data_IF_833514613626
#
_entry.id   IF_833514613626
#
_cell.length_a   1.000
_cell.length_b   1.000
_cell.length_c   1.000
_cell.angle_alpha   90.00
_cell.angle_beta   90.00
_cell.angle_gamma   90.00
#
_symmetry.space_group_name_H-M   'P 1'
#
loop_
_entity.id
_entity.type
_entity.pdbx_description
1 polymer ?
#
# COMPACT_ATOMS: atom_id res chain seq x y z
N UNK A 1 -24.84 10.98 5.49
CA UNK A 1 -24.56 10.65 7.44
C UNK A 1 -23.29 11.28 7.42
N UNK A 2 -23.46 12.41 8.09
CA UNK A 2 -21.61 13.28 8.43
C UNK A 2 -21.34 12.77 9.42
N UNK A 3 -19.86 12.03 9.84
CA UNK A 3 -19.67 11.99 11.22
C UNK A 3 -19.15 12.80 11.47
N UNK A 4 -18.86 13.96 12.80
CA UNK A 4 -18.48 14.71 13.23
C UNK A 4 -17.22 14.44 13.92
N UNK A 5 -16.27 13.46 13.06
CA UNK A 5 -14.97 13.18 13.63
C UNK A 5 -14.14 13.78 12.35
N UNK A 6 -13.74 15.27 11.91
CA UNK A 6 -12.12 15.98 10.86
C UNK A 6 -11.32 14.21 10.32
N UNK A 7 -11.65 13.08 10.18
CA UNK A 7 -10.80 12.10 9.78
C UNK A 7 -11.46 11.73 8.54
N UNK A 8 -11.93 12.27 7.88
CA UNK A 8 -12.35 11.74 5.82
C UNK A 8 -11.00 11.18 5.62
N UNK A 9 -11.02 9.39 5.67
CA UNK A 9 -10.51 8.48 5.06
C UNK A 9 -11.04 9.12 3.54
N UNK A 10 -10.28 9.54 2.44
CA UNK A 10 -10.79 9.27 1.42
C UNK A 10 -10.69 7.49 1.03
N UNK A 11 -11.77 7.17 0.01
CA UNK A 11 -11.69 5.63 0.01
C UNK A 11 -11.35 5.97 -1.57
N UNK A 12 -10.26 4.43 -2.21
CA UNK A 12 -10.39 4.83 -3.96
C UNK A 12 -11.47 3.97 -4.25
N UNK A 13 -12.21 4.37 -5.18
CA UNK A 13 -12.99 3.16 -6.22
C UNK A 13 -12.91 2.96 -7.12
N UNK A 14 -12.92 1.18 -7.56
CA UNK A 14 -12.33 1.04 -9.02
C UNK A 14 -12.85 -0.10 -9.32
N UNK A 15 -13.74 -0.21 -10.55
CA UNK A 15 -14.19 -1.34 -11.16
C UNK A 15 -13.40 -2.48 -11.17
N UNK A 16 -14.27 -3.52 -10.81
CA UNK A 16 -13.54 -5.08 -11.04
C UNK A 16 -13.99 -6.04 -12.04
N UNK A 17 -13.63 -6.49 -13.30
CA UNK A 17 -13.88 -6.95 -14.73
C UNK A 17 -13.25 -7.99 -14.47
N UNK A 18 -13.71 -8.69 -16.07
CA UNK A 18 -13.00 -9.79 -16.59
C UNK A 18 -11.63 -9.12 -17.62
N UNK A 19 -11.78 -8.30 -18.36
CA UNK A 19 -11.24 -7.85 -18.94
C UNK A 19 -10.57 -6.28 -18.49
N UNK A 20 -9.31 -5.82 -19.13
CA UNK A 20 -9.35 -4.54 -19.50
C UNK A 20 -9.95 -3.73 -19.91
N UNK A 21 -10.44 -4.20 -21.02
CA UNK A 21 -11.39 -3.23 -21.71
C UNK A 21 -12.30 -2.83 -21.59
N UNK A 22 -13.09 -3.86 -20.29
CA UNK A 22 -14.50 -3.55 -19.45
C UNK A 22 -14.13 -2.40 -19.03
N UNK A 23 -12.75 -2.73 -18.25
CA UNK A 23 -12.38 -1.57 -17.14
C UNK A 23 -12.28 0.36 -17.68
N UNK A 24 -11.75 0.15 -19.08
CA UNK A 24 -11.53 1.02 -19.75
C UNK A 24 -12.82 1.99 -19.97
N UNK A 25 -13.95 0.59 -20.37
CA UNK A 25 -14.99 0.89 -21.36
C UNK A 25 -15.76 1.95 -19.92
N UNK A 26 -16.03 1.58 -18.54
CA UNK A 26 -16.44 1.92 -17.22
C UNK A 26 -15.85 3.39 -17.41
N UNK A 27 -14.54 3.84 -17.12
CA UNK A 27 -13.54 4.54 -16.57
C UNK A 27 -14.16 5.20 -17.75
N UNK A 28 -14.41 5.48 -18.68
CA UNK A 28 -14.79 6.26 -19.70
C UNK A 28 -15.81 7.00 -19.72
N UNK A 29 -17.10 5.97 -18.99
CA UNK A 29 -18.49 6.70 -18.32
C UNK A 29 -18.26 7.48 -16.93
N UNK A 30 -17.29 6.87 -16.27
CA UNK A 30 -16.95 7.17 -14.87
C UNK A 30 -16.08 8.82 -14.57
N UNK A 31 -15.70 9.41 -15.86
CA UNK A 31 -14.42 9.88 -15.57
C UNK A 31 -15.63 11.07 -17.03
N UNK A 32 -16.83 10.96 -17.69
CA UNK A 32 -17.46 11.87 -18.29
C UNK A 32 -18.03 13.14 -17.82
N UNK A 33 -18.03 13.85 -18.69
CA UNK A 33 -18.43 15.70 -17.83
C UNK A 33 -19.93 14.90 -16.80
N UNK A 34 -20.82 14.89 -17.67
CA UNK A 34 -21.85 14.02 -17.22
C UNK A 34 -21.47 14.10 -15.46
N UNK A 35 -20.98 12.43 -15.54
CA UNK A 35 -20.30 12.30 -14.26
C UNK A 35 -19.56 13.68 -13.27
N UNK A 36 -18.85 14.24 -13.93
CA UNK A 36 -18.66 15.49 -13.34
C UNK A 36 -19.70 16.80 -12.46
N UNK A 37 -20.67 16.66 -13.60
CA UNK A 37 -21.95 17.83 -13.11
C UNK A 37 -22.72 17.06 -12.13
N UNK A 38 -22.57 15.49 -11.62
CA UNK A 38 -23.79 14.88 -10.80
C UNK A 38 -22.67 14.59 -9.50
N UNK A 39 -21.82 14.59 -9.61
CA UNK A 39 -20.73 14.70 -8.34
C UNK A 39 -20.01 16.17 -8.05
N UNK A 40 -19.87 16.87 -7.39
CA UNK A 40 -18.97 18.61 -7.91
C UNK A 40 -17.73 17.88 -6.78
N UNK A 41 -17.60 16.99 -5.92
CA UNK A 41 -16.29 16.55 -5.33
C UNK A 41 -15.15 15.94 -6.31
N UNK A 42 -15.71 15.24 -7.60
CA UNK A 42 -15.19 14.64 -8.68
C UNK A 42 -14.50 15.77 -9.49
N UNK A 43 -13.13 16.00 -10.02
CA UNK A 43 -12.21 16.66 -10.60
C UNK A 43 -12.99 16.55 -12.20
N UNK A 44 -13.66 17.23 -13.14
CA UNK A 44 -13.95 17.56 -14.05
C UNK A 44 -12.43 17.00 -15.06
N UNK A 45 -11.99 16.12 -15.40
CA UNK A 45 -10.57 15.14 -16.01
C UNK A 45 -11.79 14.11 -17.34
N UNK A 46 -11.55 14.54 -18.08
CA UNK A 46 -12.27 13.36 -18.58
C UNK A 46 -10.89 12.25 -19.06
N UNK A 47 -11.73 11.14 -19.74
CA UNK A 47 -11.01 9.89 -20.33
C UNK A 47 -10.13 9.95 -21.15
N UNK A 48 -8.92 10.42 -21.13
CA UNK A 48 -7.67 10.86 -22.13
C UNK A 48 -7.05 9.42 -23.22
N UNK A 49 -7.89 9.61 -24.42
CA UNK A 49 -8.19 8.27 -25.33
C UNK A 49 -6.55 8.88 -26.09
N UNK A 50 -5.96 9.74 -26.50
CA UNK A 50 -4.64 10.18 -26.78
C UNK A 50 -3.64 9.28 -25.88
N UNK A 51 -3.77 9.38 -24.49
CA UNK A 51 -2.27 8.52 -23.63
C UNK A 51 -3.04 7.37 -23.44
N UNK A 52 -4.26 6.92 -23.85
CA UNK A 52 -4.66 5.41 -23.75
C UNK A 52 -4.17 4.81 -25.22
N UNK A 53 -4.69 5.41 -25.93
CA UNK A 53 -3.91 4.75 -27.49
C UNK A 53 -2.18 4.61 -27.79
N UNK A 54 -1.70 5.79 -26.46
CA UNK A 54 -0.20 5.54 -27.11
C UNK A 54 0.77 4.58 -27.53
N UNK A 55 1.04 5.02 -28.52
CA UNK A 55 2.52 3.55 -28.97
C UNK A 55 4.19 4.27 -28.47
N UNK A 56 4.49 5.14 -27.68
CA UNK A 56 5.61 5.47 -26.52
C UNK A 56 6.35 4.05 -26.40
N UNK A 57 7.48 4.25 -26.45
CA UNK A 57 8.20 3.09 -25.91
C UNK A 57 8.10 3.67 -23.99
N UNK A 58 7.70 3.17 -23.26
CA UNK A 58 7.75 3.28 -21.70
C UNK A 58 8.87 2.58 -20.91
N UNK A 59 9.45 3.89 -19.98
CA UNK A 59 10.47 2.99 -19.18
C UNK A 59 9.83 2.50 -18.17
N UNK A 60 9.55 0.99 -17.98
CA UNK A 60 9.32 0.23 -17.13
C UNK A 60 10.40 0.57 -15.59
N UNK A 61 9.63 0.89 -14.33
CA UNK A 61 10.25 0.38 -13.22
C UNK A 61 9.67 -1.11 -12.40
N UNK A 62 10.25 -2.20 -12.18
CA UNK A 62 9.74 -2.98 -11.43
C UNK A 62 10.49 -3.16 -10.11
N UNK A 63 9.43 -3.86 -9.17
CA UNK A 63 9.27 -4.36 -8.09
C UNK A 63 9.18 -5.82 -7.64
N UNK A 64 10.17 -6.65 -7.26
CA UNK A 64 10.16 -8.46 -6.68
C UNK A 64 10.22 -8.09 -5.23
N UNK A 65 10.65 -7.14 -4.55
CA UNK A 65 10.37 -7.71 -3.32
C UNK A 65 10.52 -6.23 -2.75
N UNK A 66 9.80 -5.87 -1.54
CA UNK A 66 9.65 -4.56 -0.86
C UNK A 66 10.50 -3.91 0.10
N UNK A 67 10.75 -5.41 0.63
CA UNK A 67 11.96 -5.39 1.66
C UNK A 67 11.45 -5.78 2.96
N UNK A 68 10.19 -5.88 2.88
CA UNK A 68 9.42 -5.97 4.31
C UNK A 68 8.15 -7.25 4.10
N UNK A 69 7.88 -7.88 2.95
CA UNK A 69 7.36 -9.14 3.09
C UNK A 69 7.70 -9.97 1.59
N UNK A 70 8.49 -10.50 2.17
CA UNK A 70 9.22 -12.10 0.64
C UNK A 70 7.85 -12.72 0.22
N UNK A 71 7.84 -12.06 -1.43
CA UNK A 71 6.34 -13.24 -2.03
C UNK A 71 6.43 -14.68 -2.05
N UNK A 72 5.74 -15.19 -2.00
CA UNK A 72 6.33 -16.69 -2.23
C UNK A 72 6.74 -16.92 -3.64
N UNK A 73 7.31 -18.20 -3.76
CA UNK A 73 8.08 -18.10 -4.89
C UNK A 73 7.09 -17.99 -6.59
N UNK A 74 5.56 -18.70 -6.60
CA UNK A 74 4.96 -18.60 -7.40
C UNK A 74 4.53 -17.40 -7.58
N UNK A 75 4.77 -16.18 -7.08
CA UNK A 75 4.28 -14.52 -7.24
C UNK A 75 5.70 -14.36 -7.59
N UNK A 76 6.63 -15.00 -7.48
CA UNK A 76 7.88 -14.32 -7.81
C UNK A 76 8.11 -14.35 -9.24
N UNK A 77 7.92 -15.49 -9.18
CA UNK A 77 7.65 -16.76 -10.68
C UNK A 77 6.91 -15.76 -11.64
N UNK A 78 5.62 -15.12 -11.47
CA UNK A 78 4.86 -14.80 -12.12
C UNK A 78 5.47 -13.64 -12.87
N UNK A 79 6.02 -12.58 -11.86
CA UNK A 79 6.64 -11.60 -12.18
C UNK A 79 7.69 -11.58 -13.34
N UNK A 80 8.88 -12.37 -12.66
CA UNK A 80 9.97 -13.04 -13.63
C UNK A 80 9.37 -13.25 -15.21
N UNK A 81 8.05 -13.96 -15.01
CA UNK A 81 7.73 -14.63 -17.00
C UNK A 81 7.19 -13.44 -17.19
N UNK A 82 5.90 -12.88 -16.55
CA UNK A 82 5.56 -11.08 -17.14
C UNK A 82 6.84 -10.01 -17.13
N UNK A 83 8.22 -9.95 -16.82
CA UNK A 83 8.96 -9.03 -16.87
C UNK A 83 9.57 -9.98 -18.49
N UNK A 84 10.27 -10.43 -18.06
CA UNK A 84 10.97 -11.62 -19.28
C UNK A 84 9.63 -11.42 -20.63
N UNK A 85 8.50 -11.79 -20.56
CA UNK A 85 7.74 -11.66 -21.99
C UNK A 85 7.75 -10.40 -22.46
N UNK A 86 7.39 -9.26 -21.62
CA UNK A 86 7.71 -7.64 -22.23
C UNK A 86 9.11 -7.26 -22.34
N UNK A 87 10.17 -7.71 -22.11
CA UNK A 87 11.51 -7.52 -22.25
C UNK A 87 11.65 -7.71 -23.54
N UNK A 88 11.41 -9.78 -24.04
CA UNK A 88 11.80 -9.79 -25.20
C UNK A 88 10.57 -9.37 -26.02
N UNK A 89 9.67 -9.44 -25.83
CA UNK A 89 8.57 -9.87 -27.34
C UNK A 89 8.18 -8.22 -27.72
N UNK A 90 8.08 -7.42 -26.42
CA UNK A 90 7.25 -5.90 -27.09
C UNK A 90 9.17 -5.08 -26.75
N UNK A 91 9.71 -5.29 -26.38
CA UNK A 91 11.24 -4.29 -26.41
C UNK A 91 11.38 -3.21 -25.61
N UNK A 92 10.35 -3.28 -24.46
CA UNK A 92 10.51 -2.27 -23.10
C UNK A 92 11.70 -2.15 -22.66
N UNK A 93 12.09 -0.96 -21.90
CA UNK A 93 13.56 -0.42 -20.95
C UNK A 93 13.24 -0.66 -19.76
N UNK A 94 13.49 -1.84 -18.87
CA UNK A 94 13.30 -2.11 -17.44
C UNK A 94 14.68 -1.36 -16.91
N UNK A 95 13.77 -1.21 -15.36
CA UNK A 95 14.94 -0.55 -14.58
C UNK A 95 14.41 -1.31 -12.88
N UNK A 96 15.51 -1.91 -12.20
CA UNK A 96 15.06 -2.41 -11.04
C UNK A 96 14.47 -1.61 -10.35
N UNK A 97 13.64 -1.26 -9.22
CA UNK A 97 13.42 -0.38 -8.51
C UNK A 97 13.64 -1.01 -6.99
N UNK A 98 14.94 -0.76 -6.44
CA UNK A 98 15.56 -0.98 -4.83
C UNK A 98 14.46 -0.54 -4.05
N UNK A 99 14.10 -0.94 -3.15
CA UNK A 99 13.47 -0.66 -1.86
C UNK A 99 14.29 -0.99 -0.53
N UNK A 100 15.28 -1.65 -0.30
CA UNK A 100 16.21 -2.12 0.50
C UNK A 100 17.39 -1.76 0.73
N UNK A 101 17.83 -1.21 2.19
CA UNK A 101 19.08 -0.83 3.06
C UNK A 101 19.69 -1.30 2.71
N UNK A 102 19.89 -2.84 2.32
CA UNK A 102 21.15 -4.11 2.12
C UNK A 102 21.12 -5.30 1.50
N UNK A 103 21.07 -5.36 0.14
CA UNK A 103 20.44 -6.54 -0.91
C UNK A 103 21.39 -6.31 -2.45
N UNK A 104 22.29 -7.22 -2.76
CA UNK A 104 23.51 -6.41 -3.78
C UNK A 104 22.46 -7.96 -4.93
N UNK A 105 21.95 -6.90 -5.67
CA UNK A 105 20.94 -7.79 -7.36
C UNK A 105 22.37 -8.83 -7.67
N UNK A 106 22.36 -9.64 -8.20
CA UNK A 106 22.58 -10.50 -8.52
C UNK A 106 21.94 -10.50 -10.65
N UNK A 107 21.09 -10.28 -10.34
CA UNK A 107 20.13 -10.60 -11.42
C UNK A 107 20.43 -9.30 -12.60
N UNK A 108 20.67 -9.38 -13.39
CA UNK A 108 21.01 -8.88 -15.05
C UNK A 108 22.24 -7.59 -14.95
N UNK A 109 22.97 -6.56 -15.68
CA UNK A 109 23.67 -5.66 -15.40
C UNK A 109 22.76 -4.67 -15.89
N UNK A 110 21.61 -4.09 -14.89
CA UNK A 110 21.24 -2.78 -15.25
C UNK A 110 21.31 -2.09 -13.98
N UNK A 111 21.14 -0.60 -14.38
CA UNK A 111 21.61 0.50 -14.13
C UNK A 111 21.36 0.23 -12.47
N UNK A 112 22.02 0.23 -11.91
CA UNK A 112 21.69 0.11 -10.19
C UNK A 112 21.04 1.40 -9.89
N UNK A 113 20.02 2.03 -9.61
CA UNK A 113 19.69 2.98 -9.10
C UNK A 113 19.72 3.77 -7.87
N UNK A 114 21.00 4.13 -7.72
CA UNK A 114 21.79 5.07 -6.40
C UNK A 114 20.78 4.53 -5.16
N UNK A 115 21.36 4.00 -4.27
CA UNK A 115 21.02 3.81 -3.10
C UNK A 115 20.51 5.72 -2.39
N UNK A 116 19.43 6.21 -1.83
CA UNK A 116 18.48 7.07 -1.47
C UNK A 116 18.15 6.95 -0.28
N UNK A 117 19.49 6.47 0.54
CA UNK A 117 19.07 6.64 1.96
C UNK A 117 18.03 7.58 2.57
N UNK A 118 18.27 9.00 2.54
CA UNK A 118 17.02 9.75 2.63
C UNK A 118 15.63 9.73 2.34
N UNK A 119 15.45 8.83 1.50
CA UNK A 119 14.29 8.57 1.39
C UNK A 119 13.58 6.99 2.41
N UNK A 120 14.43 6.77 3.19
CA UNK A 120 14.11 5.20 4.28
C UNK A 120 14.03 6.16 5.57
N UNK A 121 14.89 6.82 6.02
CA UNK A 121 15.07 7.25 7.12
C UNK A 121 13.67 7.54 8.13
N UNK A 122 13.68 6.94 9.35
CA UNK A 122 14.25 6.11 10.08
C UNK A 122 13.74 4.55 9.69
N UNK A 123 12.84 4.46 8.85
CA UNK A 123 13.14 2.66 8.58
C UNK A 123 13.64 2.13 6.86
N UNK A 124 13.36 0.62 7.52
CA UNK A 124 14.89 0.08 6.97
C UNK A 124 14.10 -0.58 5.34
N UNK A 125 13.47 -0.12 5.00
CA UNK A 125 12.44 -0.71 3.76
C UNK A 125 11.24 0.53 3.10
N UNK A 126 11.35 0.57 1.60
CA UNK A 126 9.68 0.74 1.70
C UNK A 126 8.58 0.51 2.01
N UNK A 127 8.89 -0.76 1.89
CA UNK A 127 7.46 -1.65 2.38
C UNK A 127 7.14 -1.46 4.33
N UNK A 128 8.24 -1.46 4.65
CA UNK A 128 8.15 -0.87 6.15
C UNK A 128 7.53 0.41 6.24
N UNK A 129 8.36 1.61 5.60
CA UNK A 129 7.64 2.87 5.73
C UNK A 129 6.32 2.79 5.67
N UNK A 130 5.62 2.16 4.37
CA UNK A 130 4.39 2.31 4.11
C UNK A 130 3.62 1.03 4.86
N UNK A 131 4.05 0.27 5.61
CA UNK A 131 3.03 -0.20 5.77
C UNK A 131 2.91 0.45 7.40
N UNK A 132 3.97 0.71 8.04
CA UNK A 132 3.95 1.56 9.74
C UNK A 132 3.36 2.70 9.39
N UNK A 133 3.06 3.49 8.38
CA UNK A 133 2.58 4.76 8.73
C UNK A 133 0.85 4.45 8.02
N UNK A 134 1.19 3.01 6.71
CA UNK A 134 -0.51 3.26 6.85
C UNK A 134 -1.39 2.45 7.87
N UNK A 135 -0.81 1.94 8.72
CA UNK A 135 -1.37 1.40 9.94
C UNK A 135 -1.64 2.06 11.09
N UNK A 136 -0.39 2.91 10.96
CA UNK A 136 -0.86 4.24 12.18
C UNK A 136 -1.83 5.28 11.97
N UNK A 137 -2.25 5.86 10.15
CA UNK A 137 -3.18 6.27 10.04
C UNK A 137 -4.24 5.88 10.27
N UNK A 138 -4.66 4.59 9.54
CA UNK A 138 -5.88 4.07 10.36
C UNK A 138 -6.13 3.14 11.32
N UNK A 139 -5.16 3.24 12.02
CA UNK A 139 -5.42 2.89 13.68
C UNK A 139 -5.68 4.43 14.50
N UNK A 140 -5.07 5.34 13.85
CA UNK A 140 -5.08 6.37 14.48
C UNK A 140 -6.87 7.08 15.20
N UNK A 141 -7.87 6.51 14.93
CA UNK A 141 -9.01 6.65 15.61
C UNK A 141 -8.78 5.69 17.10
N UNK A 142 -8.26 4.80 17.23
CA UNK A 142 -7.90 3.87 18.15
C UNK A 142 -9.18 2.68 18.02
N UNK A 143 -9.06 1.54 18.76
CA UNK A 143 -9.95 0.54 19.52
C UNK A 143 -10.83 0.09 18.19
N UNK A 144 -10.32 0.17 16.96
CA UNK A 144 -11.24 0.21 15.75
C UNK A 144 -12.65 0.53 16.02
N UNK A 145 -12.71 1.59 16.59
CA UNK A 145 -13.70 2.30 16.83
C UNK A 145 -14.87 2.57 15.55
N UNK A 146 -14.41 3.14 14.24
CA UNK A 146 -14.73 2.90 12.66
C UNK A 146 -15.57 1.77 12.61
N UNK A 147 -14.88 0.37 12.58
CA UNK A 147 -15.76 -0.95 12.42
C UNK A 147 -16.44 -1.56 13.32
N UNK A 148 -16.45 -1.16 14.81
CA UNK A 148 -17.11 -1.72 16.09
C UNK A 148 -18.36 -1.27 15.91
N UNK A 149 -18.19 0.42 15.82
CA UNK A 149 -19.89 1.12 16.07
C UNK A 149 -20.37 0.73 14.82
N UNK A 150 -19.97 0.52 13.66
CA UNK A 150 -20.84 -0.15 12.20
C UNK A 150 -21.42 -1.40 12.48
N UNK A 151 -20.81 -2.49 13.21
CA UNK A 151 -21.73 -2.93 13.68
C UNK A 151 -22.77 -3.20 14.29
N UNK A 152 -23.36 -2.00 15.14
CA UNK A 152 -24.55 -1.37 15.65
C UNK A 152 -24.95 -2.86 16.71
N UNK A 153 -24.00 -3.66 17.20
CA UNK A 153 -24.13 -4.97 18.41
C UNK A 153 -24.07 -6.22 17.80
N UNK A 154 -23.71 -6.62 16.38
CA UNK A 154 -23.92 -7.36 15.88
C UNK A 154 -22.36 -8.33 16.44
N UNK A 155 -22.52 -9.78 15.70
CA UNK A 155 -21.16 -10.36 16.57
C UNK A 155 -20.51 -10.40 15.36
N UNK A 156 -18.99 -9.99 16.27
CA UNK A 156 -17.68 -10.09 14.93
C UNK A 156 -17.71 -11.35 14.91
N UNK A 157 -17.58 -11.70 13.65
CA UNK A 157 -16.71 -12.87 12.65
C UNK A 157 -15.40 -12.95 13.15
N UNK A 158 -14.81 -14.65 13.24
CA UNK A 158 -14.03 -15.43 14.01
C UNK A 158 -12.73 -14.72 13.38
N UNK A 159 -12.64 -14.32 11.90
CA UNK A 159 -11.82 -14.36 11.21
C UNK A 159 -11.52 -12.40 11.72
N UNK A 160 -11.81 -11.87 12.11
CA UNK A 160 -11.42 -10.43 12.89
C UNK A 160 -11.23 -10.29 14.40
N UNK A 161 -11.37 -11.43 15.01
CA UNK A 161 -11.62 -11.53 16.99
C UNK A 161 -9.90 -11.30 17.39
N UNK A 162 -8.84 -11.78 16.37
CA UNK A 162 -7.61 -11.35 16.46
C UNK A 162 -7.12 -10.33 16.13
N UNK A 163 -7.73 -9.28 15.50
CA UNK A 163 -7.63 -7.65 15.38
C UNK A 163 -8.19 -6.95 16.35
N UNK A 164 -9.40 -7.40 16.47
CA UNK A 164 -9.89 -6.62 17.81
C UNK A 164 -9.40 -6.89 19.39
N UNK A 165 -8.79 -8.08 19.76
CA UNK A 165 -8.11 -8.13 20.20
C UNK A 165 -6.87 -7.37 20.54
N UNK A 166 -6.42 -7.69 19.46
CA UNK A 166 -4.75 -6.37 19.16
C UNK A 166 -5.63 -4.92 19.58
N UNK A 167 -5.82 -4.25 19.16
CA UNK A 167 -6.45 -3.48 18.86
C UNK A 167 -7.00 -2.55 20.64
N UNK A 168 -7.71 -2.94 21.34
CA UNK A 168 -8.46 -2.92 21.91
C UNK A 168 -7.47 -3.66 23.72
N UNK A 169 -5.90 -3.55 23.43
CA UNK A 169 -5.06 -4.13 24.24
C UNK A 169 -4.86 -2.61 24.91
N UNK A 170 -5.50 -2.75 26.05
CA UNK A 170 -4.78 -1.99 27.24
C UNK A 170 -3.36 -1.69 26.96
N UNK A 171 -3.33 -0.21 27.33
CA UNK A 171 -1.77 0.35 26.67
C UNK A 171 -0.72 0.46 27.81
N UNK A 172 -0.75 0.27 29.05
CA UNK A 172 -0.21 -0.27 29.59
C UNK A 172 0.75 -1.54 29.17
N UNK A 173 0.24 -2.93 28.71
CA UNK A 173 0.33 -4.09 28.43
C UNK A 173 1.16 -3.99 27.56
N UNK A 174 0.50 -3.16 26.28
CA UNK A 174 1.80 -2.74 25.11
C UNK A 174 3.02 -2.87 25.27
N UNK A 175 3.82 -1.97 26.26
CA UNK A 175 5.17 -2.42 26.13
C UNK A 175 5.85 -3.66 26.65
N UNK A 176 5.01 -4.51 26.96
CA UNK A 176 5.52 -5.76 27.58
C UNK A 176 4.93 -6.85 26.41
N UNK A 177 3.73 -6.59 25.89
CA UNK A 177 3.79 -7.64 24.96
C UNK A 177 4.83 -7.18 23.74
N UNK A 178 5.01 -6.02 23.05
CA UNK A 178 5.66 -5.95 22.03
C UNK A 178 6.92 -6.42 22.66
N UNK A 179 7.89 -6.33 23.73
CA UNK A 179 8.85 -6.83 24.31
C UNK A 179 9.06 -8.41 24.03
N UNK A 180 7.82 -9.19 24.24
CA UNK A 180 7.68 -10.68 24.02
C UNK A 180 7.59 -11.14 22.68
N UNK A 181 7.28 -9.95 22.09
CA UNK A 181 7.32 -9.96 20.32
C UNK A 181 8.55 -10.38 19.73
N UNK A 182 9.29 -9.04 20.83
CA UNK A 182 11.22 -8.77 20.21
C UNK A 182 11.77 -9.70 20.37
N UNK A 183 11.26 -10.16 21.86
CA UNK A 183 12.60 -11.57 22.04
C UNK A 183 12.09 -13.07 21.27
N UNK A 184 10.91 -13.54 21.12
CA UNK A 184 10.27 -14.28 20.32
C UNK A 184 11.04 -14.56 18.71
N UNK A 185 11.69 -12.90 18.40
CA UNK A 185 12.06 -12.81 17.32
C UNK A 185 11.17 -12.74 15.86
N UNK A 186 9.94 -12.22 16.82
CA UNK A 186 8.64 -11.58 16.01
C UNK A 186 9.05 -9.73 15.81
N UNK A 187 9.45 -9.28 15.02
CA UNK A 187 9.68 -8.05 15.07
C UNK A 187 8.48 -7.28 14.28
N UNK A 188 7.84 -7.99 13.52
CA UNK A 188 6.58 -6.98 12.97
C UNK A 188 5.59 -6.90 13.86
N UNK A 189 5.54 -8.16 14.72
CA UNK A 189 4.39 -8.17 15.53
C UNK A 189 4.51 -6.88 16.72
N UNK A 190 5.92 -7.23 17.14
CA UNK A 190 6.35 -5.93 18.26
C UNK A 190 5.86 -4.48 17.74
N UNK A 191 6.21 -3.70 16.62
CA UNK A 191 5.83 -2.65 15.86
C UNK A 191 4.20 -2.70 15.78
N UNK A 192 3.52 -3.71 15.37
CA UNK A 192 2.17 -3.24 15.27
C UNK A 192 1.58 -3.23 16.54
N UNK A 193 1.97 -3.60 17.72
CA UNK A 193 1.71 -4.48 18.52
C UNK A 193 1.63 -2.18 19.39
N UNK A 194 2.92 -1.72 19.18
CA UNK A 194 3.20 -0.73 19.70
C UNK A 194 2.04 0.82 18.48
N UNK A 195 2.34 0.21 17.48
CA UNK A 195 1.78 0.93 16.81
C UNK A 195 0.25 1.08 17.01
N UNK A 196 -0.54 0.14 17.17
CA UNK A 196 -1.81 0.29 18.26
C UNK A 196 -1.91 0.93 19.37
N UNK A 197 -2.83 2.08 19.89
CA UNK A 197 -3.38 2.72 20.48
C UNK A 197 -4.63 3.17 21.00
N UNK A 198 -5.03 1.93 22.49
CA UNK A 198 -6.41 2.27 22.83
C UNK A 198 -6.48 3.62 23.55
N UNK A 199 -7.46 4.35 22.30
CA UNK A 199 -8.23 5.53 23.06
C UNK A 199 -7.75 6.22 21.54
N UNK A 200 -6.84 5.65 20.81
CA UNK A 200 -5.86 6.24 19.31
C UNK A 200 -4.53 6.93 19.51
N UNK A 201 -4.26 8.08 18.44
CA UNK A 201 -3.40 9.46 18.72
C UNK A 201 -3.92 10.46 18.55
N UNK A 202 -2.99 11.89 19.34
CA UNK A 202 -3.82 13.11 19.01
C UNK A 202 -3.66 13.63 17.65
N UNK A 203 -4.46 14.62 17.61
CA UNK A 203 -4.39 15.36 16.33
C UNK A 203 -2.75 15.73 15.23
N UNK A 204 -2.41 16.12 16.72
CA UNK A 204 -1.07 16.27 16.26
C UNK A 204 0.01 15.38 15.80
N UNK A 205 0.00 14.06 16.20
CA UNK A 205 0.36 13.17 15.89
C UNK A 205 -0.07 12.46 14.88
N UNK A 206 -1.16 12.62 14.26
CA UNK A 206 -2.10 12.04 13.21
C UNK A 206 -1.73 12.92 12.13
N UNK A 207 -1.38 14.09 11.98
CA UNK A 207 -0.75 15.07 11.17
C UNK A 207 0.30 14.83 10.98
N UNK A 208 1.29 14.78 11.88
CA UNK A 208 2.83 14.20 11.40
C UNK A 208 2.58 12.75 10.64
N UNK A 209 1.90 12.32 10.97
CA UNK A 209 1.78 10.83 9.94
C UNK A 209 1.56 11.27 8.98
N UNK A 210 0.78 11.71 8.43
CA UNK A 210 -0.09 12.91 7.29
C UNK A 210 1.14 13.59 6.34
N UNK A 211 1.29 14.16 7.10
CA UNK A 211 3.02 15.31 6.95
C UNK A 211 4.21 14.01 5.95
N UNK A 212 4.45 13.05 6.77
CA UNK A 212 5.55 11.59 6.48
C UNK A 212 5.01 11.08 5.08
N UNK A 213 4.03 10.78 4.90
CA UNK A 213 2.84 10.16 4.29
C UNK A 213 2.91 11.18 2.85
N UNK A 214 2.86 12.27 2.54
CA UNK A 214 3.00 13.23 2.08
C UNK A 214 4.62 13.61 1.42
N UNK A 215 5.19 13.90 2.10
CA UNK A 215 7.05 14.14 2.34
C UNK A 215 7.12 12.85 1.15
N UNK A 216 6.91 11.52 1.50
CA UNK A 216 7.25 10.47 0.64
C UNK A 216 6.64 10.20 -0.12
N UNK A 217 5.54 10.71 -0.54
CA UNK A 217 4.75 11.22 -2.26
C UNK A 217 5.23 11.62 -2.87
N UNK A 218 5.77 12.91 -2.55
CA UNK A 218 6.71 13.93 -2.87
C UNK A 218 8.26 13.12 -3.73
N UNK A 219 8.94 12.87 -2.42
CA UNK A 219 10.22 11.84 -3.15
C UNK A 219 10.36 10.90 -3.93
N UNK A 220 8.56 10.02 -3.59
CA UNK A 220 8.91 9.37 -4.73
C UNK A 220 8.50 9.51 -5.96
N UNK A 221 7.54 10.54 -6.26
CA UNK A 221 7.44 11.31 -7.51
C UNK A 221 8.92 11.90 -7.97
N UNK A 222 9.40 12.35 -7.30
CA UNK A 222 11.35 13.22 -7.49
C UNK A 222 12.01 11.62 -8.01
N UNK A 223 11.80 10.79 -7.58
CA UNK A 223 13.22 9.50 -7.93
C UNK A 223 12.22 9.15 -9.59
N UNK A 224 10.72 9.12 -9.56
CA UNK A 224 10.22 8.97 -10.70
C UNK A 224 10.61 9.08 -12.07
N UNK A 225 10.55 10.81 -11.76
CA UNK A 225 10.91 11.96 -12.59
C UNK A 225 12.25 12.00 -12.90
N UNK A 226 12.80 11.81 -12.62
CA UNK A 226 15.05 11.78 -12.29
C UNK A 226 14.82 10.80 -12.93
N UNK A 227 14.43 9.47 -12.46
CA UNK A 227 14.75 8.45 -13.50
C UNK A 227 14.15 7.95 -14.73
N UNK A 228 12.95 9.41 -14.90
CA UNK A 228 12.00 9.31 -16.23
C UNK A 228 11.29 8.00 -16.42
N UNK A 229 11.06 7.54 -15.45
CA UNK A 229 9.86 5.99 -14.94
C UNK A 229 8.68 6.75 -15.37
N UNK A 230 8.02 5.75 -16.54
CA UNK A 230 6.92 5.76 -16.91
C UNK A 230 5.76 5.27 -16.57
N UNK A 231 5.95 3.87 -15.90
CA UNK A 231 5.27 2.75 -15.31
C UNK A 231 6.22 2.36 -14.14
N UNK A 232 5.18 1.18 -13.51
CA UNK A 232 6.09 0.45 -12.35
C UNK A 232 4.82 -1.02 -12.06
N UNK A 233 5.76 -1.74 -12.48
CA UNK A 233 5.17 -3.09 -12.02
C UNK A 233 5.79 -3.97 -10.72
N UNK A 234 4.65 -4.13 -10.18
CA UNK A 234 5.01 -4.62 -8.71
C UNK A 234 4.14 -5.89 -8.45
N UNK A 235 4.64 -7.18 -7.77
CA UNK A 235 3.77 -7.93 -7.24
C UNK A 235 1.98 -7.73 -6.71
N UNK A 236 0.78 -8.04 -7.17
CA UNK A 236 -0.32 -7.85 -6.51
C UNK A 236 -0.31 -8.07 -4.79
N UNK A 237 0.00 -8.94 -4.43
CA UNK A 237 0.10 -9.62 -2.76
C UNK A 237 1.04 -10.59 -2.81
N UNK A 238 1.59 -10.89 -1.81
CA UNK A 238 2.50 -11.67 -1.40
C UNK A 238 2.49 -13.38 -1.52
N UNK A 239 1.12 -13.23 -1.06
CA UNK A 239 0.84 -15.12 -1.47
C UNK A 239 -0.28 -15.25 -2.02
N UNK A 240 -0.78 -16.40 -2.93
CA UNK A 240 -1.91 -16.95 -3.34
C UNK A 240 -2.99 -16.88 -2.46
N UNK A 241 -4.34 -16.83 -2.80
CA UNK A 241 -5.60 -16.88 -1.24
C UNK A 241 -5.35 -18.12 -1.05
N UNK A 242 -5.23 -16.99 0.34
CA UNK A 242 -5.46 -18.00 1.30
C UNK A 242 -7.09 -18.61 2.39
N UNK A 243 -6.19 -19.69 2.61
CA UNK A 243 -7.99 -20.40 3.34
C UNK A 243 -8.75 -19.24 3.96
N UNK A 244 -9.70 -19.38 3.95
CA UNK A 244 -10.34 -18.48 5.22
C UNK A 244 -9.89 -17.98 6.84
N UNK A 245 -9.90 -19.57 7.78
CA UNK A 245 -9.34 -19.55 8.77
C UNK A 245 -8.12 -19.22 8.98
N UNK A 246 -7.24 -19.04 7.98
CA UNK A 246 -5.69 -18.16 8.26
C UNK A 246 -5.43 -16.79 7.72
N UNK A 247 -6.64 -15.90 7.28
CA UNK A 247 -6.56 -14.52 7.06
C UNK A 247 -6.17 -14.22 8.57
N UNK A 248 -6.50 -14.45 9.96
CA UNK A 248 -6.18 -13.66 11.19
C UNK A 248 -4.52 -13.73 10.92
N UNK A 249 -4.21 -14.78 11.19
CA UNK A 249 -2.81 -15.05 11.13
C UNK A 249 -1.62 -14.36 9.98
N UNK A 250 -2.69 -14.11 8.52
CA UNK A 250 -1.91 -12.63 7.90
C UNK A 250 -3.02 -11.50 7.86
N UNK A 251 -3.31 -10.75 8.76
CA UNK A 251 -3.48 -9.66 9.28
C UNK A 251 -1.96 -9.41 9.48
N UNK A 252 -1.05 -9.19 10.16
CA UNK A 252 0.45 -8.85 10.12
C UNK A 252 0.81 -8.94 8.36
N UNK A 253 0.40 -10.04 7.36
CA UNK A 253 0.97 -9.85 6.50
C UNK A 253 0.07 -9.15 5.42
N UNK A 254 -0.52 -8.18 6.14
CA UNK A 254 -1.52 -7.65 5.10
C UNK A 254 -0.46 -6.99 3.45
N UNK A 255 -1.11 -7.09 2.38
CA UNK A 255 -0.18 -6.64 1.42
C UNK A 255 -0.19 -5.09 1.16
N UNK A 256 1.22 -4.88 1.73
CA UNK A 256 1.77 -4.18 0.99
C UNK A 256 1.69 -4.23 -0.33
N UNK A 257 1.90 -3.16 -1.44
CA UNK A 257 1.62 -2.88 -2.50
C UNK A 257 0.47 -2.06 -2.21
N UNK A 258 -0.89 -2.61 -1.53
CA UNK A 258 -1.88 -2.54 -1.43
C UNK A 258 -1.79 -1.14 -0.36
N UNK A 259 -0.96 -1.40 0.53
CA UNK A 259 -0.79 -0.30 1.45
C UNK A 259 0.27 0.62 1.30
N UNK A 260 1.16 0.39 0.16
CA UNK A 260 2.04 1.56 -0.39
C UNK A 260 1.29 1.80 -1.47
N UNK A 261 0.44 1.61 -2.57
CA UNK A 261 -0.09 2.55 -3.58
C UNK A 261 -1.01 3.37 -2.87
N UNK A 262 -1.71 2.66 -1.64
CA UNK A 262 -2.36 3.87 -1.03
C UNK A 262 -1.45 4.76 -0.52
N UNK A 263 -0.38 4.69 -0.15
CA UNK A 263 -0.24 6.30 0.01
C UNK A 263 0.42 6.66 -0.77
N UNK A 264 1.00 6.33 -1.73
CA UNK A 264 0.62 7.28 -2.94
C UNK A 264 0.08 7.94 -3.93
N UNK A 265 -0.88 6.79 -3.85
CA UNK A 265 -2.29 7.57 -4.99
C UNK A 265 -3.30 8.38 -4.30
N UNK A 266 -3.23 8.41 -2.63
CA UNK A 266 -3.72 9.19 -1.77
C UNK A 266 -3.72 10.55 -1.96
N UNK A 267 -4.64 11.30 -1.88
CA UNK A 267 -4.33 12.60 -2.08
C UNK A 267 -4.99 13.37 -0.65
N UNK A 268 -4.70 13.80 0.16
CA UNK A 268 -4.81 14.70 1.85
C UNK A 268 -6.12 15.48 1.29
#
# INVERSE_FOLDING_TARGET
>A
MYTFSGKKKRSAFGPMCRYVDDIVAMMKVLWSKEASILDAHMPPLPFREEIFKSKKKLKIGYLINDGYITPVPTVQRAMEETIGYIAKDLGFVFVLFFLMKNVICWIIKASIIARRPELFEPYDSLGEFATVNYFAYTGAAGDMVEYTDALQGEYLVDGFKTAYLGATLPNALRPLVSTLFALAGEKRKSVFVRLGRSGGITVKEERQVNYDMDQFRYRFWQLMNEENIDLIISPVSAFPNTKFLLVDLFYFCCPINASFFYILFHST
#
